data_IF_248745462166
#
_entry.id   IF_248745462166
#
_cell.length_a   1.000
_cell.length_b   1.000
_cell.length_c   1.000
_cell.angle_alpha   90.00
_cell.angle_beta   90.00
_cell.angle_gamma   90.00
#
_symmetry.space_group_name_H-M   'P 1'
#
loop_
_entity.id
_entity.type
_entity.pdbx_description
1 polymer ?
#
# COMPACT_ATOMS: atom_id res chain seq x y z
N UNK A 1 -6.88 28.21 21.34
CA UNK A 1 -7.52 28.48 20.35
C UNK A 1 -8.71 27.43 20.33
N UNK A 2 -9.72 27.44 20.20
CA UNK A 2 -11.23 26.58 20.69
C UNK A 2 -10.96 25.61 19.12
N UNK A 3 -10.46 24.44 18.86
CA UNK A 3 -10.30 23.44 17.79
C UNK A 3 -11.37 22.52 17.93
N UNK A 4 -12.27 22.22 19.00
CA UNK A 4 -12.73 21.11 19.74
C UNK A 4 -14.44 21.35 17.82
N UNK A 5 -14.73 19.77 17.66
CA UNK A 5 -15.98 19.95 16.91
C UNK A 5 -17.22 20.72 17.72
N UNK A 6 -18.15 20.94 16.32
CA UNK A 6 -19.27 22.14 17.18
C UNK A 6 -20.30 21.14 18.19
N UNK A 7 -20.49 21.28 18.84
CA UNK A 7 -21.56 20.80 19.58
C UNK A 7 -23.23 20.47 19.55
N UNK A 8 -23.71 20.10 19.73
CA UNK A 8 -25.36 20.75 19.25
C UNK A 8 -26.12 21.90 20.06
N UNK A 9 -25.67 22.12 20.69
CA UNK A 9 -25.64 23.92 21.52
C UNK A 9 -25.18 24.93 20.46
N UNK A 10 -23.94 24.77 19.71
CA UNK A 10 -23.19 25.39 18.47
C UNK A 10 -24.27 25.25 17.53
N UNK A 11 -24.55 23.98 16.94
CA UNK A 11 -25.37 23.59 15.89
C UNK A 11 -26.84 24.14 16.00
N UNK A 12 -27.56 24.63 17.48
CA UNK A 12 -28.99 24.81 17.27
C UNK A 12 -28.54 26.85 16.96
N UNK A 13 -27.26 27.48 17.85
CA UNK A 13 -27.30 28.55 17.72
C UNK A 13 -27.25 28.98 16.34
N UNK A 14 -25.85 28.09 15.43
CA UNK A 14 -26.16 28.49 13.82
C UNK A 14 -27.39 28.29 12.92
N UNK A 15 -28.43 27.72 13.31
CA UNK A 15 -29.94 27.50 12.75
C UNK A 15 -30.69 29.07 13.49
N UNK A 16 -30.42 29.14 14.65
CA UNK A 16 -31.23 30.20 15.14
C UNK A 16 -30.64 31.61 14.10
N UNK A 17 -29.76 31.79 14.03
CA UNK A 17 -28.62 32.59 13.22
C UNK A 17 -29.09 32.96 11.88
N UNK A 18 -28.99 31.32 10.98
CA UNK A 18 -29.87 31.97 10.02
C UNK A 18 -31.05 31.78 10.12
N UNK A 19 -32.25 31.85 10.80
CA UNK A 19 -33.77 32.14 10.54
C UNK A 19 -34.07 33.61 10.66
N UNK A 20 -32.74 34.30 11.42
CA UNK A 20 -32.36 35.40 11.94
C UNK A 20 -31.96 36.58 10.54
N UNK A 21 -32.07 35.39 9.14
CA UNK A 21 -31.07 35.84 8.30
C UNK A 21 -29.49 36.74 8.42
N UNK A 22 -29.24 36.71 9.73
CA UNK A 22 -27.29 36.73 10.01
C UNK A 22 -26.78 35.93 8.66
N UNK A 23 -25.63 36.74 8.31
CA UNK A 23 -24.46 36.05 7.50
C UNK A 23 -23.40 35.33 8.45
N UNK A 24 -22.79 34.19 8.01
CA UNK A 24 -22.22 32.93 8.35
C UNK A 24 -20.98 34.01 9.44
N UNK A 25 -20.28 35.09 9.32
CA UNK A 25 -19.40 36.21 9.96
C UNK A 25 -20.17 36.16 11.12
N UNK A 26 -21.22 36.71 11.28
CA UNK A 26 -21.59 37.03 12.32
C UNK A 26 -22.36 35.80 13.57
N UNK A 27 -22.72 34.91 12.68
CA UNK A 27 -23.18 33.84 13.25
C UNK A 27 -21.53 33.24 13.51
N UNK A 28 -20.86 33.16 13.37
CA UNK A 28 -19.15 32.54 13.80
C UNK A 28 -18.84 33.63 15.17
N UNK A 29 -18.95 35.32 15.26
CA UNK A 29 -18.37 35.63 15.93
C UNK A 29 -19.39 35.79 17.34
N UNK A 30 -20.38 35.48 17.19
CA UNK A 30 -21.10 34.77 18.48
C UNK A 30 -21.18 33.38 18.94
N UNK A 31 -20.50 32.51 18.18
CA UNK A 31 -19.94 31.26 19.10
C UNK A 31 -18.67 31.34 19.08
N UNK A 32 -17.92 32.03 18.89
CA UNK A 32 -16.09 32.28 19.16
C UNK A 32 -15.43 31.54 18.15
N UNK A 33 -16.12 31.14 16.89
CA UNK A 33 -15.66 30.52 16.25
C UNK A 33 -15.37 31.03 14.39
N UNK A 34 -14.42 30.26 13.81
CA UNK A 34 -14.32 31.07 12.47
C UNK A 34 -15.21 30.95 11.54
N UNK A 35 -15.44 32.18 10.74
CA UNK A 35 -17.02 32.17 9.84
C UNK A 35 -17.10 30.64 8.91
N UNK A 36 -15.67 30.34 8.02
CA UNK A 36 -15.61 29.05 7.31
C UNK A 36 -16.00 27.86 8.21
N UNK A 37 -16.17 27.55 9.66
CA UNK A 37 -16.38 26.96 10.28
C UNK A 37 -17.99 26.36 9.84
N UNK A 38 -18.73 27.48 10.37
CA UNK A 38 -19.98 27.73 10.12
C UNK A 38 -20.70 27.87 8.41
N UNK A 39 -20.02 28.29 7.49
CA UNK A 39 -20.03 27.91 6.06
C UNK A 39 -19.86 26.55 6.02
N UNK A 40 -18.60 25.54 6.42
CA UNK A 40 -18.59 24.24 6.11
C UNK A 40 -19.32 23.44 6.52
N UNK A 41 -20.14 23.52 7.76
CA UNK A 41 -21.26 22.86 8.43
C UNK A 41 -22.68 23.15 8.20
N UNK A 42 -22.73 24.13 7.44
CA UNK A 42 -24.15 24.89 7.04
C UNK A 42 -24.45 24.41 5.33
N UNK A 43 -22.91 23.95 4.62
CA UNK A 43 -23.19 24.15 3.40
C UNK A 43 -23.09 21.92 3.39
N UNK A 44 -22.35 21.74 4.27
CA UNK A 44 -22.85 19.82 4.67
C UNK A 44 -23.60 19.56 4.91
N UNK A 45 -24.61 20.21 5.73
CA UNK A 45 -26.11 19.52 6.13
C UNK A 45 -26.88 20.16 5.35
N UNK A 46 -27.16 20.24 4.47
CA UNK A 46 -28.56 21.01 3.68
C UNK A 46 -27.99 22.56 2.70
N UNK A 47 -27.23 23.31 3.22
CA UNK A 47 -27.11 24.78 2.73
C UNK A 47 -28.52 25.51 3.38
N UNK A 48 -28.01 26.67 3.30
CA UNK A 48 -28.60 27.82 4.68
C UNK A 48 -30.24 27.74 4.50
N UNK A 49 -30.66 27.00 3.22
CA UNK A 49 -32.25 27.29 3.53
C UNK A 49 -33.05 25.95 4.39
N UNK A 50 -32.29 25.22 3.96
CA UNK A 50 -32.34 23.50 4.68
C UNK A 50 -31.54 22.97 5.70
N UNK A 51 -31.15 23.98 6.56
CA UNK A 51 -29.90 23.70 7.38
C UNK A 51 -31.06 23.46 8.81
N UNK A 52 -30.57 22.13 9.28
CA UNK A 52 -31.48 22.14 11.02
C UNK A 52 -30.30 21.67 11.65
N UNK A 53 -30.31 21.96 13.11
CA UNK A 53 -29.80 21.53 14.17
C UNK A 53 -29.70 19.77 14.29
N UNK A 54 -30.81 19.90 14.57
CA UNK A 54 -31.10 17.85 15.11
C UNK A 54 -30.60 17.70 13.77
N UNK A 55 -31.02 17.62 12.20
CA UNK A 55 -30.47 16.87 11.06
C UNK A 55 -29.01 16.77 11.27
N UNK A 56 -28.62 17.95 11.48
CA UNK A 56 -27.24 17.77 11.43
C UNK A 56 -26.43 17.24 12.43
N UNK A 57 -26.98 17.09 14.30
CA UNK A 57 -26.83 16.17 14.51
C UNK A 57 -26.65 14.65 14.31
N UNK A 58 -28.00 14.35 14.36
CA UNK A 58 -28.23 13.26 13.39
C UNK A 58 -27.41 12.35 12.35
N UNK A 59 -27.30 13.68 11.69
CA UNK A 59 -25.96 13.48 10.50
C UNK A 59 -24.93 12.67 10.85
N UNK A 60 -24.31 13.82 12.15
CA UNK A 60 -22.68 13.57 12.66
C UNK A 60 -22.56 12.28 13.37
N UNK A 61 -24.05 11.90 13.83
CA UNK A 61 -24.01 10.54 14.89
C UNK A 61 -24.49 9.10 13.83
N UNK A 62 -25.10 9.58 12.63
CA UNK A 62 -24.87 8.24 11.49
C UNK A 62 -23.72 8.58 11.14
N UNK A 63 -22.79 9.31 10.79
CA UNK A 63 -21.26 9.34 10.31
C UNK A 63 -20.52 8.58 11.18
N UNK A 64 -20.57 8.91 12.30
CA UNK A 64 -19.85 8.68 14.13
C UNK A 64 -20.45 6.48 14.15
N UNK A 65 -21.51 6.97 13.27
CA UNK A 65 -22.00 4.83 13.36
C UNK A 65 -21.46 4.48 12.82
N UNK A 66 -21.69 4.58 11.35
CA UNK A 66 -21.25 4.56 10.19
C UNK A 66 -19.67 3.67 10.01
N UNK A 67 -19.04 4.64 10.63
CA UNK A 67 -17.25 4.66 11.08
C UNK A 67 -17.14 3.42 12.40
N UNK A 68 -18.02 3.20 13.31
CA UNK A 68 -18.31 2.20 14.09
C UNK A 68 -18.65 0.82 13.21
N UNK A 69 -19.86 0.75 12.90
CA UNK A 69 -20.24 -0.42 12.22
C UNK A 69 -19.21 -0.57 10.72
N UNK A 70 -18.74 -2.08 10.56
CA UNK A 70 -17.91 -2.21 9.11
C UNK A 70 -18.46 -1.83 7.97
N UNK A 71 -17.62 -1.21 6.61
CA UNK A 71 -17.93 -1.14 5.83
C UNK A 71 -19.16 -2.39 5.17
N UNK A 72 -19.89 -1.60 4.40
CA UNK A 72 -20.68 -2.86 3.52
C UNK A 72 -19.85 -4.02 3.14
N UNK A 73 -20.56 -5.24 3.62
CA UNK A 73 -20.00 -6.17 2.68
C UNK A 73 -19.74 -5.66 1.05
N UNK A 74 -18.55 -5.80 0.71
CA UNK A 74 -18.47 -5.43 -0.88
C UNK A 74 -18.92 -6.58 -1.62
N UNK A 75 -19.18 -6.88 -3.11
CA UNK A 75 -19.35 -7.77 -3.65
C UNK A 75 -18.79 -9.43 -3.18
N UNK A 76 -19.22 -10.69 -3.00
CA UNK A 76 -19.12 -11.69 -2.36
C UNK A 76 -17.69 -11.90 -3.20
N UNK A 77 -16.93 -12.88 -3.03
CA UNK A 77 -15.35 -13.00 -3.46
C UNK A 77 -15.83 -13.55 -4.48
N UNK A 78 -15.14 -12.92 -5.78
CA UNK A 78 -15.82 -13.53 -6.79
C UNK A 78 -14.83 -14.77 -6.60
N UNK A 79 -15.61 -15.77 -6.85
CA UNK A 79 -15.51 -17.38 -6.35
C UNK A 79 -13.74 -17.47 -7.16
N UNK A 80 -12.88 -17.93 -6.59
CA UNK A 80 -11.86 -19.00 -7.15
C UNK A 80 -11.94 -19.81 -8.35
N UNK A 81 -11.91 -19.77 -9.37
CA UNK A 81 -12.80 -20.40 -10.63
C UNK A 81 -12.73 -21.91 -9.92
N UNK A 82 -14.40 -22.63 -9.25
CA UNK A 82 -14.61 -23.68 -9.33
C UNK A 82 -13.48 -24.87 -8.84
N UNK A 83 -12.60 -24.26 -8.39
CA UNK A 83 -11.13 -25.95 -7.70
C UNK A 83 -11.80 -25.26 -6.29
N UNK A 84 -12.23 -26.31 -5.58
CA UNK A 84 -11.56 -26.78 -4.32
C UNK A 84 -10.36 -27.02 -3.74
N UNK A 85 -9.78 -25.88 -3.71
CA UNK A 85 -8.49 -25.87 -2.96
C UNK A 85 -8.63 -26.38 -1.11
N UNK A 86 -7.69 -26.93 -0.74
CA UNK A 86 -7.66 -27.04 0.29
C UNK A 86 -7.23 -26.13 0.98
N UNK A 87 -8.46 -25.48 1.85
CA UNK A 87 -7.77 -24.35 2.37
C UNK A 87 -6.28 -24.20 3.32
N UNK A 88 -6.49 -25.76 4.18
CA UNK A 88 -4.95 -25.53 5.10
C UNK A 88 -3.66 -25.67 4.46
N UNK A 89 -3.97 -26.24 3.46
CA UNK A 89 -2.68 -26.31 2.40
C UNK A 89 -2.03 -24.90 2.06
N UNK A 90 -3.15 -24.18 1.34
CA UNK A 90 -2.68 -22.71 1.57
C UNK A 90 -2.80 -21.64 2.16
N UNK A 91 -3.17 -22.40 3.24
CA UNK A 91 -2.62 -21.08 4.57
C UNK A 91 -0.95 -21.65 5.17
N UNK A 92 -0.67 -23.33 5.34
CA UNK A 92 0.43 -23.83 5.50
C UNK A 92 1.42 -23.28 4.53
N UNK A 93 1.02 -22.71 2.84
CA UNK A 93 2.34 -22.00 1.56
C UNK A 93 2.28 -20.82 1.81
N UNK A 94 0.39 -20.09 2.30
CA UNK A 94 1.28 -18.59 3.05
C UNK A 94 1.73 -18.09 3.99
N UNK A 95 1.87 -19.05 4.99
CA UNK A 95 2.60 -19.05 6.48
C UNK A 95 4.00 -19.10 6.02
N UNK A 96 4.68 -20.63 5.37
CA UNK A 96 5.97 -20.42 5.08
C UNK A 96 6.49 -19.52 3.92
N UNK A 97 5.52 -19.55 2.53
CA UNK A 97 6.09 -18.75 2.15
C UNK A 97 6.69 -16.91 2.59
N UNK A 98 5.74 -16.63 3.60
CA UNK A 98 5.71 -15.71 4.36
C UNK A 98 7.05 -15.26 4.97
N UNK A 99 7.15 -16.56 6.09
CA UNK A 99 8.64 -16.50 6.63
C UNK A 99 9.98 -16.73 5.99
N UNK A 100 9.69 -17.08 4.66
CA UNK A 100 11.33 -17.15 4.33
C UNK A 100 11.15 -15.56 3.62
N UNK A 101 9.97 -14.89 3.19
CA UNK A 101 10.42 -13.66 2.83
C UNK A 101 10.93 -12.71 3.65
N UNK A 102 10.54 -12.81 5.17
CA UNK A 102 10.91 -12.19 6.31
C UNK A 102 12.56 -12.70 6.86
N UNK A 103 13.08 -13.59 6.29
CA UNK A 103 14.20 -14.17 6.32
C UNK A 103 15.30 -13.53 5.37
N UNK A 104 14.59 -13.66 4.12
CA UNK A 104 15.26 -12.20 3.30
C UNK A 104 15.15 -10.98 3.49
N UNK A 105 14.87 -10.47 4.51
CA UNK A 105 14.89 -9.22 5.20
C UNK A 105 13.91 -8.34 4.82
N UNK A 106 12.68 -8.72 4.43
CA UNK A 106 11.46 -7.89 3.84
C UNK A 106 10.46 -7.86 5.44
N UNK A 107 10.06 -6.86 5.73
CA UNK A 107 9.39 -6.49 6.79
C UNK A 107 8.13 -7.44 6.70
N UNK A 108 7.62 -8.00 7.61
CA UNK A 108 6.88 -9.01 8.48
C UNK A 108 5.28 -8.68 7.27
N UNK A 109 4.67 -6.86 7.72
CA UNK A 109 3.73 -7.11 6.84
C UNK A 109 3.62 -6.98 5.41
N UNK A 110 4.65 -6.32 5.01
CA UNK A 110 5.17 -6.71 3.41
C UNK A 110 5.41 -8.07 2.87
N UNK A 111 5.60 -9.08 3.37
CA UNK A 111 5.74 -10.23 3.22
C UNK A 111 3.85 -10.81 2.96
N UNK A 112 3.43 -10.44 3.78
CA UNK A 112 2.10 -10.88 4.11
C UNK A 112 1.42 -10.26 3.29
N UNK A 113 1.18 -9.12 3.08
CA UNK A 113 0.86 -8.48 1.83
C UNK A 113 1.19 -9.07 -0.10
N UNK A 114 2.60 -9.79 -0.07
CA UNK A 114 2.96 -9.72 -1.52
C UNK A 114 2.26 -11.22 -1.29
N UNK A 115 2.38 -11.99 -0.56
CA UNK A 115 2.10 -13.72 -0.63
C UNK A 115 0.66 -13.72 -0.42
N UNK A 116 -0.01 -12.86 0.10
CA UNK A 116 -1.72 -12.47 0.23
C UNK A 116 -2.21 -12.09 -1.82
N UNK A 117 -1.42 -11.75 -2.34
CA UNK A 117 -1.30 -11.34 -4.09
C UNK A 117 -1.02 -12.79 -4.64
N UNK A 118 -0.04 -13.07 -4.08
CA UNK A 118 0.74 -13.83 -4.91
C UNK A 118 -0.15 -15.35 -5.41
N UNK A 119 -0.67 -15.68 -3.71
CA UNK A 119 -1.93 -17.10 -4.02
C UNK A 119 -3.80 -16.53 -4.33
N UNK A 120 -3.57 -15.09 -4.80
CA UNK A 120 -5.22 -14.91 -5.32
C UNK A 120 -5.15 -15.30 -6.84
N UNK A 121 -6.10 -15.56 -7.38
CA UNK A 121 -6.11 -16.06 -8.59
C UNK A 121 -6.29 -14.76 -9.91
N UNK A 122 -6.71 -13.93 -9.37
CA UNK A 122 -6.39 -12.71 -9.73
C UNK A 122 -5.50 -11.78 -9.80
N UNK A 123 -4.81 -12.21 -9.04
CA UNK A 123 -3.01 -11.49 -9.05
C UNK A 123 -3.41 -9.77 -9.15
N UNK A 124 -4.39 -9.67 -8.58
CA UNK A 124 -5.09 -8.48 -8.10
C UNK A 124 -5.80 -8.26 -7.13
N UNK A 125 -5.40 -7.12 -5.92
CA UNK A 125 -6.34 -6.40 -4.82
C UNK A 125 -6.52 -5.40 -4.45
N UNK A 126 -7.69 -4.70 -4.25
CA UNK A 126 -7.99 -3.28 -3.40
C UNK A 126 -7.07 -3.46 -2.34
N UNK A 127 -7.49 -2.04 -1.42
CA UNK A 127 -6.83 -1.83 -0.12
C UNK A 127 -7.57 -2.25 0.35
N UNK A 128 -8.64 -2.65 0.61
CA UNK A 128 -10.00 -3.11 1.22
C UNK A 128 -10.10 -4.26 1.18
N UNK A 129 -9.59 -5.53 -0.10
CA UNK A 129 -9.24 -6.78 -0.07
C UNK A 129 -8.40 -7.14 0.93
N UNK A 130 -7.11 -6.06 0.76
CA UNK A 130 -6.11 -6.57 1.29
C UNK A 130 -6.07 -6.17 2.93
N UNK A 131 -6.88 -5.48 3.61
CA UNK A 131 -7.15 -5.01 4.80
C UNK A 131 -8.46 -6.51 5.47
N UNK A 132 -9.31 -7.08 4.46
CA UNK A 132 -10.17 -8.05 5.02
C UNK A 132 -9.45 -9.39 5.08
N UNK A 133 -8.60 -9.27 4.08
CA UNK A 133 -7.92 -11.05 4.25
C UNK A 133 -6.74 -10.97 4.84
N UNK A 134 -6.35 -9.85 4.84
CA UNK A 134 -5.31 -10.02 6.10
C UNK A 134 -5.62 -10.18 8.07
N UNK A 135 -6.60 -9.45 8.00
CA UNK A 135 -7.24 -8.65 9.32
C UNK A 135 -6.46 -7.62 9.92
N UNK A 136 -6.27 -6.81 8.84
CA UNK A 136 -4.99 -5.62 9.78
C UNK A 136 -5.89 -4.44 9.58
N UNK A 137 -5.21 -3.56 10.20
CA UNK A 137 -5.45 -1.88 10.07
C UNK A 137 -5.19 -1.41 8.47
N UNK A 138 -6.14 -0.26 7.89
CA UNK A 138 -5.51 0.21 6.62
C UNK A 138 -4.49 1.26 6.58
N UNK A 139 -4.32 1.33 7.68
CA UNK A 139 -3.02 2.52 8.07
C UNK A 139 -1.72 1.49 7.55
N UNK A 140 -1.97 -0.10 8.16
CA UNK A 140 -0.77 -1.02 8.32
C UNK A 140 -0.71 -1.94 6.60
N UNK A 141 -1.85 -1.61 5.90
CA UNK A 141 -1.72 -2.10 4.55
C UNK A 141 -1.01 -0.84 3.81
N UNK A 142 -1.85 0.44 4.08
CA UNK A 142 -0.74 1.76 3.23
C UNK A 142 0.74 1.99 3.52
N UNK A 143 0.91 1.30 5.25
CA UNK A 143 2.59 1.47 4.81
C UNK A 143 3.04 0.35 3.89
N UNK A 144 2.67 -0.99 4.45
CA UNK A 144 3.18 -1.95 3.52
C UNK A 144 3.49 -1.92 2.20
N UNK A 145 2.31 -1.87 1.75
CA UNK A 145 1.99 -0.96 0.00
C UNK A 145 3.13 -0.39 -0.01
N UNK A 146 2.77 1.23 -0.01
CA UNK A 146 3.98 1.94 -0.12
C UNK A 146 5.33 1.65 -0.58
N UNK A 147 5.93 0.87 0.86
CA UNK A 147 7.42 0.22 1.04
C UNK A 147 7.39 -0.40 -0.66
N UNK A 148 6.25 -1.64 -0.43
CA UNK A 148 6.41 -2.65 -1.43
C UNK A 148 6.41 -1.54 -3.31
N UNK A 149 5.74 -0.60 -3.21
CA UNK A 149 5.97 -0.12 -4.47
C UNK A 149 6.87 0.76 -4.75
N UNK A 150 7.53 1.03 -3.49
CA UNK A 150 8.95 1.90 -3.68
C UNK A 150 9.95 1.13 -3.99
N UNK A 151 9.85 -0.53 -3.29
CA UNK A 151 10.77 -1.61 -3.69
C UNK A 151 10.36 -2.06 -5.44
N UNK A 152 9.73 -1.33 -6.16
CA UNK A 152 8.97 -1.98 -7.22
C UNK A 152 8.72 -3.47 -7.06
N UNK A 153 8.14 -4.00 -5.79
CA UNK A 153 7.41 -5.06 -6.19
C UNK A 153 6.12 -5.18 -6.27
N UNK A 154 5.20 -3.77 -6.37
CA UNK A 154 4.03 -3.82 -6.54
C UNK A 154 3.73 -2.76 -7.41
N UNK A 155 2.71 -2.58 -8.41
CA UNK A 155 1.75 -1.43 -9.44
C UNK A 155 0.41 -1.69 -9.14
N UNK A 156 0.32 -0.22 -8.94
CA UNK A 156 -0.96 0.46 -9.07
C UNK A 156 -2.04 0.21 -10.24
N UNK A 157 -2.87 -0.51 -10.70
CA UNK A 157 -3.77 -0.11 -11.55
C UNK A 157 -5.13 0.13 -11.46
N UNK A 158 -5.82 0.96 -12.51
CA UNK A 158 -7.14 1.53 -12.44
C UNK A 158 -7.83 0.57 -12.91
N UNK A 159 -8.60 -0.08 -12.16
CA UNK A 159 -9.48 -0.98 -12.95
C UNK A 159 -10.53 -0.36 -14.13
N UNK A 160 -10.30 -0.85 -15.29
CA UNK A 160 -11.41 -0.79 -15.70
C UNK A 160 -12.90 -0.53 -16.02
N UNK A 161 -12.86 0.33 -15.91
CA UNK A 161 -14.22 1.27 -15.59
C UNK A 161 -14.59 1.62 -14.15
N UNK A 162 -13.60 1.32 -13.11
CA UNK A 162 -13.68 1.68 -11.58
C UNK A 162 -12.96 2.90 -11.31
N UNK A 163 -13.61 3.24 -10.03
CA UNK A 163 -13.04 4.80 -9.40
C UNK A 163 -12.06 4.02 -8.08
N UNK A 164 -11.65 2.71 -8.29
CA UNK A 164 -11.33 1.71 -7.21
C UNK A 164 -9.49 1.33 -8.06
N UNK A 165 -8.06 1.97 -7.07
CA UNK A 165 -7.17 1.54 -7.32
C UNK A 165 -6.96 -0.16 -6.69
N UNK A 166 -6.54 -0.80 -7.80
CA UNK A 166 -5.80 -2.35 -7.31
C UNK A 166 -4.56 -2.74 -7.64
N UNK A 167 -4.23 -3.19 -6.37
CA UNK A 167 -2.37 -3.34 -6.71
C UNK A 167 -2.50 -4.56 -7.39
N UNK A 168 -1.49 -4.59 -7.94
CA UNK A 168 -0.82 -5.71 -9.11
C UNK A 168 0.31 -6.48 -8.31
N UNK A 169 0.95 -7.51 -8.26
CA UNK A 169 2.73 -8.02 -8.29
C UNK A 169 2.76 -7.55 -9.81
N UNK A 170 3.74 -7.29 -9.86
CA UNK A 170 4.84 -7.02 -11.15
C UNK A 170 5.18 -8.09 -11.44
N UNK A 171 5.20 -8.74 -12.80
CA UNK A 171 5.61 -9.92 -13.41
C UNK A 171 7.32 -10.30 -12.87
N UNK A 172 7.54 -8.82 -13.32
CA UNK A 172 9.15 -8.37 -12.92
C UNK A 172 9.51 -8.70 -11.77
N UNK A 173 9.02 -8.81 -10.44
CA UNK A 173 9.14 -9.10 -9.35
C UNK A 173 10.64 -9.83 -9.21
N UNK A 174 10.91 -10.88 -9.95
CA UNK A 174 12.06 -11.76 -10.10
C UNK A 174 12.97 -11.25 -10.64
N UNK A 175 12.97 -10.72 -11.87
CA UNK A 175 13.71 -10.03 -12.29
C UNK A 175 14.03 -8.94 -12.38
N UNK A 176 13.87 -8.63 -10.76
CA UNK A 176 13.84 -7.10 -10.20
C UNK A 176 14.75 -7.67 -8.92
N UNK A 177 14.62 -8.50 -8.30
CA UNK A 177 15.56 -9.22 -7.55
C UNK A 177 16.55 -9.27 -8.11
N UNK A 178 16.77 -10.41 -8.93
CA UNK A 178 17.54 -10.85 -9.32
C UNK A 178 18.77 -9.44 -10.32
N UNK A 179 18.26 -8.41 -10.13
CA UNK A 179 19.26 -7.13 -10.71
C UNK A 179 19.47 -6.98 -9.45
N UNK A 180 18.66 -6.79 -8.19
CA UNK A 180 19.07 -6.25 -6.82
C UNK A 180 20.30 -7.06 -6.54
N UNK A 181 20.45 -8.58 -6.60
CA UNK A 181 21.67 -9.75 -6.18
C UNK A 181 22.53 -9.02 -7.12
N UNK A 182 22.42 -8.32 -8.38
CA UNK A 182 23.71 -8.48 -9.11
C UNK A 182 24.16 -7.52 -8.45
N UNK A 183 23.48 -6.42 -8.17
CA UNK A 183 24.10 -5.08 -8.38
C UNK A 183 24.48 -5.39 -6.57
N UNK A 184 24.06 -5.85 -5.84
CA UNK A 184 25.13 -6.00 -4.59
C UNK A 184 26.32 -6.96 -4.78
N UNK A 185 26.00 -7.73 -5.96
CA UNK A 185 27.76 -8.67 -6.38
C UNK A 185 28.68 -7.41 -6.63
N UNK A 186 28.40 -6.66 -7.73
CA UNK A 186 29.18 -5.83 -8.20
C UNK A 186 29.71 -4.81 -7.08
N UNK A 187 29.25 -4.65 -6.19
CA UNK A 187 29.71 -3.72 -4.66
C UNK A 187 30.34 -4.73 -3.94
N UNK A 188 30.12 -5.94 -4.05
CA UNK A 188 30.99 -6.72 -3.44
C UNK A 188 32.52 -7.00 -4.34
N UNK A 189 31.88 -6.73 -5.44
CA UNK A 189 33.81 -7.24 -6.60
C UNK A 189 34.18 -5.81 -5.91
N UNK A 190 33.88 -4.89 -6.07
CA UNK A 190 34.21 -3.66 -5.94
C UNK A 190 35.16 -3.60 -4.94
N UNK A 191 34.31 -3.54 -3.43
CA UNK A 191 35.10 -3.70 -2.34
C UNK A 191 36.29 -4.72 -1.83
N UNK A 192 36.37 -5.57 -2.46
CA UNK A 192 37.01 -7.23 -2.43
C UNK A 192 38.37 -6.40 -3.04
N UNK A 193 38.03 -6.14 -4.26
CA UNK A 193 39.13 -5.59 -5.04
C UNK A 193 40.29 -4.55 -4.67
N UNK A 194 39.04 -3.58 -4.24
CA UNK A 194 39.73 -2.14 -2.72
C UNK A 194 40.50 -2.91 -2.09
N UNK A 195 40.12 -4.01 -1.28
CA UNK A 195 40.73 -4.59 0.14
C UNK A 195 42.05 -4.96 -0.51
N UNK A 196 41.79 -6.17 -1.39
CA UNK A 196 43.44 -6.52 -1.76
C UNK A 196 44.44 -5.76 -2.32
N UNK A 197 43.79 -4.46 -3.02
CA UNK A 197 45.13 -3.47 -3.49
C UNK A 197 45.40 -2.60 -2.02
N UNK A 198 44.70 -2.29 -0.85
CA UNK A 198 45.08 -1.69 0.28
C UNK A 198 46.24 -2.94 1.36
N UNK A 199 45.39 -4.05 1.20
CA UNK A 199 46.15 -5.07 2.48
C UNK A 199 47.52 -5.55 1.23
N UNK A 200 47.46 -5.19 -0.09
CA UNK A 200 48.31 -5.83 -1.06
C UNK A 200 48.34 -7.38 -1.36
N UNK A 201 48.35 -7.08 -2.74
CA UNK A 201 47.88 -8.61 -3.31
C UNK A 201 49.03 -9.88 -3.12
N UNK A 202 50.19 -9.41 -2.40
CA UNK A 202 51.25 -10.14 -1.96
C UNK A 202 50.48 -11.05 -0.82
N UNK A 203 50.15 -10.65 0.39
CA UNK A 203 49.91 -10.42 1.50
C UNK A 203 48.70 -11.99 1.49
N UNK A 204 49.18 -12.72 2.37
CA UNK A 204 47.77 -13.76 2.89
C UNK A 204 46.20 -12.94 2.69
N UNK A 205 46.14 -11.73 3.04
CA UNK A 205 45.05 -11.15 3.65
C UNK A 205 44.27 -10.67 2.40
N UNK A 206 45.23 -10.14 1.37
CA UNK A 206 45.30 -9.90 -0.38
C UNK A 206 44.93 -10.18 -0.92
N UNK A 207 45.51 -12.05 -1.18
CA UNK A 207 45.47 -12.70 -1.60
C UNK A 207 43.64 -13.46 -1.62
N UNK A 208 43.15 -13.94 -0.14
CA UNK A 208 42.03 -13.95 0.08
C UNK A 208 41.31 -13.15 -1.00
N UNK A 209 40.93 -12.01 -0.52
CA UNK A 209 40.34 -10.84 -1.39
C UNK A 209 40.28 -10.90 -2.77
N UNK A 210 41.11 -10.88 -3.36
CA UNK A 210 41.82 -11.30 -4.58
C UNK A 210 40.89 -12.51 -5.24
N UNK A 211 41.13 -14.02 -4.27
CA UNK A 211 40.28 -15.07 -4.93
C UNK A 211 38.64 -14.60 -4.57
N UNK A 212 38.56 -14.04 -3.29
CA UNK A 212 36.91 -13.79 -3.43
C UNK A 212 36.55 -12.94 -4.42
N UNK A 213 37.21 -11.73 -4.86
CA UNK A 213 36.57 -10.92 -6.41
C UNK A 213 36.43 -11.68 -7.59
N UNK A 214 37.13 -12.66 -7.44
CA UNK A 214 37.11 -13.60 -8.91
C UNK A 214 36.34 -14.25 -8.93
N UNK A 215 35.94 -15.40 -7.87
CA UNK A 215 34.47 -16.01 -7.38
C UNK A 215 33.16 -14.78 -7.47
N UNK A 216 32.91 -14.03 -6.73
CA UNK A 216 31.89 -13.24 -7.39
C UNK A 216 32.11 -12.68 -8.69
N UNK A 217 33.10 -12.29 -9.33
CA UNK A 217 32.88 -11.56 -10.83
C UNK A 217 32.27 -13.05 -11.67
N UNK A 218 32.50 -14.40 -11.41
CA UNK A 218 31.76 -15.50 -11.95
C UNK A 218 30.23 -15.28 -11.80
N UNK A 219 29.60 -15.27 -10.11
CA UNK A 219 28.91 -15.32 -9.77
C UNK A 219 27.98 -14.15 -10.48
N UNK A 220 28.54 -12.98 -10.52
CA UNK A 220 27.63 -11.66 -11.20
C UNK A 220 27.57 -12.42 -13.01
N UNK A 221 28.09 -12.36 -13.58
CA UNK A 221 28.08 -12.91 -14.80
C UNK A 221 27.21 -14.13 -15.21
N UNK A 222 26.97 -15.14 -14.33
CA UNK A 222 26.23 -16.19 -14.37
C UNK A 222 24.77 -15.64 -13.75
N UNK A 223 24.46 -14.59 -12.88
CA UNK A 223 23.10 -13.70 -12.69
C UNK A 223 22.98 -13.21 -13.92
N UNK A 224 23.82 -12.58 -14.68
CA UNK A 224 23.47 -11.36 -16.36
C UNK A 224 22.61 -12.47 -17.18
N UNK A 225 23.67 -13.49 -17.20
CA UNK A 225 23.43 -14.34 -18.48
C UNK A 225 21.86 -15.26 -18.28
N UNK A 226 21.37 -15.54 -16.76
CA UNK A 226 20.20 -15.95 -16.57
C UNK A 226 19.03 -14.87 -16.64
N UNK A 227 19.11 -13.78 -16.17
CA UNK A 227 18.48 -12.32 -16.47
C UNK A 227 18.02 -12.16 -17.97
N UNK A 228 19.03 -12.26 -18.69
CA UNK A 228 19.17 -12.62 -20.21
C UNK A 228 18.44 -13.28 -20.70
N UNK A 229 18.66 -14.42 -20.83
CA UNK A 229 18.08 -15.83 -21.11
C UNK A 229 16.43 -15.94 -20.41
N UNK A 230 16.04 -15.65 -19.05
CA UNK A 230 14.61 -14.91 -18.53
C UNK A 230 14.03 -13.96 -19.78
N UNK A 231 14.34 -12.84 -20.02
CA UNK A 231 13.89 -11.57 -20.94
C UNK A 231 13.40 -12.40 -22.17
N UNK A 232 14.47 -13.57 -22.54
CA UNK A 232 14.60 -13.23 -24.37
C UNK A 232 13.38 -14.52 -23.87
N UNK A 233 13.35 -15.05 -23.43
CA UNK A 233 12.43 -16.32 -23.28
C UNK A 233 10.80 -16.24 -22.82
N UNK A 234 10.40 -14.64 -22.84
CA UNK A 234 9.24 -14.30 -22.78
C UNK A 234 8.65 -14.21 -23.83
N UNK A 235 7.38 -14.68 -24.21
CA UNK A 235 6.60 -14.58 -25.68
C UNK A 235 6.20 -12.54 -25.25
N UNK A 236 5.98 -11.88 -26.31
CA UNK A 236 5.76 -10.64 -26.00
C UNK A 236 4.77 -10.79 -25.67
N UNK A 237 3.87 -9.40 -24.75
CA UNK A 237 2.66 -9.15 -24.13
C UNK A 237 1.85 -9.42 -25.14
N UNK A 238 0.61 -9.76 -24.99
CA UNK A 238 -0.30 -10.29 -26.16
C UNK A 238 -0.94 -9.16 -26.16
N UNK A 239 -1.26 -8.23 -26.87
CA UNK A 239 -1.44 -7.14 -27.12
C UNK A 239 -2.95 -6.98 -26.91
N UNK A 240 -3.27 -6.71 -26.04
CA UNK A 240 -5.49 -6.46 -25.73
C UNK A 240 -5.64 -6.18 -27.32
N UNK A 241 -5.92 -7.12 -27.89
CA UNK A 241 -6.69 -6.57 -29.56
C UNK A 241 -8.13 -6.42 -29.25
N UNK A 242 -8.30 -5.13 -29.84
CA UNK A 242 -9.74 -4.79 -30.26
C UNK A 242 -10.77 -4.11 -28.74
#
# INVERSE_FOLDING_TARGET
MPGGRLTHEDRQRIAAGLAEGLGYAEIGRRLGRPASTVMREVTRNGGPDAYGADRAEEATRQRARRRKQDPPPAAPPVPDGGRVRDLQAVQDLTESFTTLLEQQGLPRMASRVLVCLYVTDSGALTATDLVQRLRVSPASVSHAVAFLEQQGMLRRERASGGRRERYVIDDDIWLRSALAAARMNDALVAASQRAAEVLGAATPAGARFGTSAEFLLLVGGALQRAMEQWQQSRPAPRGTGQ
#
